data_IF_773613504939
#
_entry.id   IF_773613504939
#
_cell.length_a   1.000
_cell.length_b   1.000
_cell.length_c   1.000
_cell.angle_alpha   90.00
_cell.angle_beta   90.00
_cell.angle_gamma   90.00
#
_symmetry.space_group_name_H-M   'P 1'
#
loop_
_entity.id
_entity.type
_entity.pdbx_description
1 polymer ?
#
# COMPACT_ATOMS: atom_id res chain seq x y z
N UNK A 1 -14.46 -3.50 2.09
CA UNK A 1 -13.51 -3.14 3.17
C UNK A 1 -11.90 -2.55 2.14
N UNK A 2 -10.96 -2.13 2.50
CA UNK A 2 -9.83 -1.86 2.32
C UNK A 2 -8.42 -2.41 3.24
N UNK A 3 -7.40 -2.35 3.04
CA UNK A 3 -6.18 -2.89 3.86
C UNK A 3 -5.15 -1.76 4.26
N UNK A 4 -5.17 -1.12 5.65
CA UNK A 4 -3.79 -0.38 5.64
C UNK A 4 -2.76 -1.24 5.88
N UNK A 5 -1.68 -0.96 5.01
CA UNK A 5 -0.60 -1.77 5.12
C UNK A 5 0.97 -0.55 5.58
N UNK A 6 1.49 -0.66 6.81
CA UNK A 6 2.69 -0.16 7.02
C UNK A 6 3.50 -0.95 6.25
N UNK A 7 4.63 -0.53 5.68
CA UNK A 7 5.66 -0.34 4.61
C UNK A 7 6.82 0.49 5.21
N UNK A 8 8.01 -0.02 5.37
CA UNK A 8 9.56 1.00 5.58
C UNK A 8 10.11 0.09 3.79
N UNK A 9 9.70 -0.82 3.10
CA UNK A 9 10.77 -0.82 2.34
C UNK A 9 10.25 -0.82 0.96
N UNK A 10 8.47 -0.08 0.82
CA UNK A 10 8.21 -0.05 -0.42
C UNK A 10 9.27 0.89 -1.41
N UNK A 11 10.25 1.99 -0.72
CA UNK A 11 10.42 2.44 -1.71
C UNK A 11 12.24 2.24 -2.23
N UNK A 12 12.57 1.05 -1.06
CA UNK A 12 13.61 -0.05 -1.67
C UNK A 12 13.13 -0.66 -2.77
N UNK A 13 11.85 -1.12 -2.24
CA UNK A 13 11.53 -2.68 -3.52
C UNK A 13 10.72 -1.89 -4.41
N UNK A 14 10.67 -0.64 -4.94
CA UNK A 14 10.04 0.37 -6.45
C UNK A 14 11.42 0.16 -6.84
N UNK A 15 12.99 0.84 -6.09
CA UNK A 15 14.20 0.69 -6.90
C UNK A 15 14.77 -0.76 -7.39
N UNK A 16 13.89 -1.70 -6.30
CA UNK A 16 14.34 -3.20 -7.21
C UNK A 16 13.73 -3.74 -7.96
N UNK A 17 12.49 -2.77 -8.31
CA UNK A 17 11.57 -3.87 -9.61
C UNK A 17 10.96 -4.71 -8.35
N UNK A 18 10.84 -4.69 -7.68
CA UNK A 18 9.87 -5.48 -6.45
C UNK A 18 8.80 -5.52 -6.30
N UNK A 19 7.42 -5.51 -7.14
CA UNK A 19 6.86 -4.86 -6.93
C UNK A 19 5.67 -6.15 -7.33
N UNK A 20 3.88 -5.87 -7.01
CA UNK A 20 2.91 -6.73 -7.59
C UNK A 20 2.56 -7.87 -5.57
N UNK A 21 3.61 -7.76 -5.44
CA UNK A 21 2.93 -8.68 -4.07
C UNK A 21 3.22 -7.59 -2.23
N UNK A 22 2.68 -7.96 -0.96
CA UNK A 22 3.20 -8.03 -0.21
C UNK A 22 2.98 -9.25 0.83
N UNK A 23 4.24 -9.11 1.50
CA UNK A 23 4.98 -10.58 2.21
C UNK A 23 4.41 -9.94 3.68
N UNK A 24 4.23 -11.06 4.49
CA UNK A 24 4.02 -11.19 6.09
C UNK A 24 4.28 -12.25 6.83
N UNK A 25 4.84 -12.15 7.83
CA UNK A 25 5.15 -13.40 8.41
C UNK A 25 3.73 -13.97 9.76
N UNK A 26 2.43 -12.81 9.51
CA UNK A 26 1.61 -12.48 10.34
C UNK A 26 0.74 -13.69 9.19
N UNK A 27 -0.07 -14.44 9.79
CA UNK A 27 -1.22 -14.52 9.37
C UNK A 27 -2.33 -13.49 9.44
N UNK A 28 -2.10 -12.44 9.99
CA UNK A 28 -3.51 -11.55 10.22
C UNK A 28 -3.57 -11.19 8.42
N UNK A 29 -2.35 -11.01 7.45
CA UNK A 29 -2.54 -10.55 6.23
C UNK A 29 -3.99 -11.80 5.22
N UNK A 30 -3.48 -12.99 5.35
CA UNK A 30 -4.72 -13.86 4.76
C UNK A 30 -6.31 -13.52 5.88
N UNK A 31 -6.36 -13.19 6.92
CA UNK A 31 -7.47 -13.03 7.76
C UNK A 31 -8.37 -11.58 7.01
N UNK A 32 -7.40 -10.62 6.43
CA UNK A 32 -7.76 -9.72 5.51
C UNK A 32 -7.67 -9.78 4.46
N UNK A 33 -7.42 -11.01 3.67
CA UNK A 33 -7.37 -11.22 2.55
C UNK A 33 -8.82 -11.83 2.42
N UNK A 34 -9.15 -12.73 2.90
CA UNK A 34 -10.33 -13.36 3.29
C UNK A 34 -11.39 -13.08 3.13
N UNK A 35 -11.72 -11.50 3.26
CA UNK A 35 -12.86 -10.44 3.76
C UNK A 35 -12.70 -9.54 2.53
N UNK A 36 -12.20 -9.70 1.37
CA UNK A 36 -12.13 -9.63 0.04
C UNK A 36 -12.04 -7.69 -0.25
N UNK A 37 -10.34 -7.30 0.41
CA UNK A 37 -10.07 -5.94 0.23
C UNK A 37 -10.10 -5.79 -1.74
N UNK A 38 -10.72 -4.53 -1.79
CA UNK A 38 -10.48 -3.78 -3.17
C UNK A 38 -8.90 -3.40 -3.42
N UNK A 39 -9.00 -2.61 -2.19
CA UNK A 39 -7.16 -2.16 -2.46
C UNK A 39 -6.26 -2.18 -0.88
N UNK A 40 -5.07 -2.52 -1.47
CA UNK A 40 -4.27 -1.98 -0.16
C UNK A 40 -3.55 0.04 -0.13
N UNK A 41 -3.79 0.35 0.57
CA UNK A 41 -3.62 1.67 0.99
C UNK A 41 -2.14 1.44 1.62
N UNK A 42 -0.84 1.88 0.89
CA UNK A 42 0.49 1.91 1.43
C UNK A 42 0.83 3.21 2.98
N UNK A 43 1.33 2.80 3.89
CA UNK A 43 1.65 4.03 4.57
C UNK A 43 3.40 3.65 4.86
N UNK A 44 3.78 4.89 5.44
CA UNK A 44 5.32 4.51 6.09
C UNK A 44 5.03 5.26 7.16
N UNK A 45 6.05 5.75 7.83
CA UNK A 45 6.79 6.93 9.11
C UNK A 45 7.96 7.88 8.35
N UNK A 46 7.19 8.80 7.82
CA UNK A 46 8.21 10.14 7.13
C UNK A 46 9.14 10.46 8.22
N UNK A 47 10.36 10.35 7.48
CA UNK A 47 11.40 10.85 8.20
C UNK A 47 11.91 11.80 9.45
N UNK A 48 12.07 11.51 10.85
CA UNK A 48 11.99 12.48 11.22
C UNK A 48 10.88 12.94 11.89
N UNK A 49 9.64 12.17 11.97
CA UNK A 49 8.64 12.36 12.03
C UNK A 49 7.92 11.28 13.06
N UNK A 50 8.21 10.56 13.98
CA UNK A 50 7.76 10.06 14.68
C UNK A 50 6.44 9.82 15.22
N UNK A 51 5.33 8.80 15.11
CA UNK A 51 4.38 9.25 15.65
C UNK A 51 3.20 9.23 14.76
N UNK A 52 3.58 9.96 13.33
CA UNK A 52 3.09 9.90 11.85
C UNK A 52 3.32 9.24 10.75
N UNK A 53 2.62 9.27 9.84
CA UNK A 53 2.31 8.55 8.95
C UNK A 53 2.07 9.53 7.66
N UNK A 54 3.08 9.30 6.65
CA UNK A 54 2.72 9.43 4.85
C UNK A 54 1.96 8.47 4.30
N UNK A 55 0.86 8.65 3.84
CA UNK A 55 0.61 7.50 2.45
C UNK A 55 1.31 8.09 1.27
N UNK A 56 1.80 6.90 1.05
CA UNK A 56 2.45 6.14 -0.16
C UNK A 56 1.67 6.41 -1.41
N UNK A 57 0.57 4.97 -1.61
CA UNK A 57 -0.09 4.69 -2.74
C UNK A 57 -1.48 4.13 -2.01
N UNK A 58 -2.24 3.94 -3.36
CA UNK A 58 -3.79 2.92 -3.22
C UNK A 58 -3.04 2.04 -4.43
N UNK A 59 -3.43 0.78 -4.41
CA UNK A 59 -2.78 -0.58 -5.02
C UNK A 59 -4.11 -1.39 -5.22
N UNK A 60 -4.35 -1.85 -6.36
CA UNK A 60 -5.78 -2.24 -6.26
C UNK A 60 -5.08 -4.07 -6.38
N UNK A 61 -5.65 -4.51 -5.32
CA UNK A 61 -5.49 -6.55 -5.00
C UNK A 61 -5.90 -6.85 -6.32
N UNK A 62 -5.49 -7.85 -6.35
CA UNK A 62 -5.03 -8.90 -7.30
C UNK A 62 -5.80 -10.35 -6.47
N UNK A 63 -6.29 -11.39 -7.25
CA UNK A 63 -6.61 -12.64 -6.46
C UNK A 63 -5.39 -13.54 -7.22
N UNK A 64 -4.48 -13.20 -8.45
CA UNK A 64 -3.44 -13.77 -8.49
C UNK A 64 -2.04 -13.00 -8.55
N UNK A 65 -1.09 -13.57 -8.99
CA UNK A 65 -0.38 -12.81 -9.48
C UNK A 65 0.29 -12.04 -10.47
N UNK A 66 0.67 -10.93 -10.74
CA UNK A 66 0.62 -10.11 -12.04
C UNK A 66 2.35 -10.19 -12.71
N UNK A 67 2.86 -10.10 -11.55
CA UNK A 67 4.69 -10.42 -11.95
C UNK A 67 5.02 -11.54 -11.38
N UNK A 68 6.36 -12.31 -11.73
CA UNK A 68 6.89 -13.09 -11.08
C UNK A 68 7.23 -12.61 -10.08
N UNK A 69 7.12 -13.53 -8.73
CA UNK A 69 7.15 -13.35 -7.35
C UNK A 69 8.65 -14.25 -6.40
N UNK A 70 9.13 -14.04 -6.23
CA UNK A 70 10.30 -14.19 -5.47
C UNK A 70 10.40 -13.29 -4.08
N UNK A 71 9.93 -14.45 -2.95
CA UNK A 71 9.72 -14.61 -1.77
C UNK A 71 10.01 -15.49 -1.03
N UNK A 72 10.61 -15.35 0.42
CA UNK A 72 10.67 -16.13 1.41
C UNK A 72 9.04 -15.94 2.38
N UNK A 73 8.65 -15.24 2.39
CA UNK A 73 7.20 -14.67 3.18
C UNK A 73 6.22 -15.92 2.96
N UNK A 74 5.50 -16.02 4.19
CA UNK A 74 5.12 -17.76 4.19
C UNK A 74 3.28 -16.59 4.20
N UNK A 75 3.07 -16.08 4.13
CA UNK A 75 2.07 -15.16 3.62
C UNK A 75 1.89 -13.90 2.98
N UNK A 76 0.94 -14.00 1.78
CA UNK A 76 1.13 -12.73 0.95
C UNK A 76 -0.33 -12.71 0.20
N UNK A 77 -0.17 -11.27 0.06
CA UNK A 77 -1.37 -10.46 -0.73
C UNK A 77 -0.57 -10.04 -1.72
N UNK A 78 -1.29 -10.47 -2.97
CA UNK A 78 -1.09 -9.71 -4.47
C UNK A 78 -1.97 -8.45 -4.68
N UNK A 79 -1.07 -7.44 -5.79
CA UNK A 79 -1.48 -6.08 -5.90
C UNK A 79 -1.41 -5.96 -7.68
N UNK A 80 -2.38 -5.83 -8.44
CA UNK A 80 -1.84 -5.86 -9.51
C UNK A 80 -1.54 -4.32 -10.05
N UNK A 81 0.32 -4.29 -10.25
CA UNK A 81 1.29 -3.33 -10.58
C UNK A 81 1.12 -2.64 -11.95
N UNK A 82 0.08 -3.38 -13.12
CA UNK A 82 -0.02 -2.67 -14.28
C UNK A 82 -1.35 -1.72 -14.43
N UNK A 83 -2.02 -1.89 -13.30
CA UNK A 83 -3.47 -1.16 -13.12
C UNK A 83 -3.24 0.14 -13.28
N UNK A 84 -4.15 0.71 -13.87
CA UNK A 84 -4.35 2.13 -13.74
C UNK A 84 -4.45 2.67 -12.51
N UNK A 85 -5.77 1.39 -11.61
CA UNK A 85 -5.64 1.96 -10.14
C UNK A 85 -4.70 2.13 -9.18
N UNK A 86 -3.67 1.42 -9.71
CA UNK A 86 -2.74 1.60 -9.00
C UNK A 86 -1.33 2.63 -8.47
N UNK A 87 -1.98 3.53 -7.73
CA UNK A 87 -1.43 4.53 -7.79
C UNK A 87 -0.05 4.95 -6.76
N UNK A 88 1.25 5.81 -6.80
CA UNK A 88 1.98 6.59 -5.89
C UNK A 88 1.26 8.13 -5.49
N UNK A 89 1.10 8.29 -4.99
CA UNK A 89 1.00 10.13 -4.45
C UNK A 89 2.38 11.01 -4.43
N UNK A 90 2.23 11.70 -5.24
CA UNK A 90 3.37 12.33 -5.83
C UNK A 90 3.79 13.79 -4.52
N UNK A 91 3.20 13.41 -3.74
CA UNK A 91 3.20 14.66 -2.64
C UNK A 91 2.84 15.26 -1.65
N UNK A 92 2.55 13.48 -1.18
CA UNK A 92 2.05 12.93 0.07
C UNK A 92 3.05 13.20 1.57
N UNK A 93 4.00 13.51 0.91
CA UNK A 93 5.33 14.12 2.10
C UNK A 93 5.63 15.12 2.55
N UNK A 94 4.62 16.18 2.15
CA UNK A 94 4.27 17.45 2.88
C UNK A 94 3.62 17.20 4.01
N UNK A 95 4.29 18.53 4.90
CA UNK A 95 3.90 18.90 6.37
C UNK A 95 2.59 18.38 6.64
N UNK A 96 1.70 19.50 6.21
CA UNK A 96 0.37 19.19 6.14
C UNK A 96 -0.33 18.10 5.66
N UNK A 97 -0.19 17.23 4.46
CA UNK A 97 -0.97 16.23 4.47
C UNK A 97 -0.46 14.80 5.16
N UNK A 98 1.30 15.00 5.81
CA UNK A 98 1.12 13.92 6.68
C UNK A 98 0.44 14.42 7.86
N UNK A 99 0.43 15.56 8.36
CA UNK A 99 -0.30 16.02 9.56
C UNK A 99 -2.05 15.41 9.63
N UNK A 100 -2.69 15.81 7.93
CA UNK A 100 -3.77 15.39 8.03
C UNK A 100 -4.36 13.85 7.78
N UNK A 101 -3.51 13.29 7.34
CA UNK A 101 -3.29 11.75 7.28
C UNK A 101 -3.49 11.28 8.63
N UNK A 102 -2.21 11.93 9.53
CA UNK A 102 -1.91 10.88 10.56
C UNK A 102 -3.36 11.23 11.43
N UNK A 103 -3.63 12.97 11.45
CA UNK A 103 -4.92 13.08 12.45
C UNK A 103 -6.24 11.98 12.37
N UNK A 104 -6.27 12.23 11.12
CA UNK A 104 -7.63 10.99 10.04
C UNK A 104 -7.41 9.85 10.44
N UNK A 105 -6.72 9.02 10.85
CA UNK A 105 -6.29 7.69 11.60
C UNK A 105 -6.11 7.39 12.93
N UNK A 106 -4.94 8.75 13.62
CA UNK A 106 -4.83 8.48 14.98
C UNK A 106 -5.90 7.99 15.78
N UNK A 107 -7.19 9.16 16.09
CA UNK A 107 -8.10 8.14 17.19
C UNK A 107 -8.64 6.81 16.72
N UNK A 108 -8.53 6.54 15.32
CA UNK A 108 -9.06 4.64 14.90
C UNK A 108 -7.86 4.17 14.81
N UNK A 109 -6.97 3.90 14.81
CA UNK A 109 -5.83 3.19 15.34
C UNK A 109 -4.95 3.35 16.24
N UNK A 110 -5.04 3.55 17.14
CA UNK A 110 -4.80 4.06 18.19
C UNK A 110 -3.58 3.36 19.01
N UNK A 111 -4.25 1.81 19.00
CA UNK A 111 -3.29 0.65 19.47
C UNK A 111 -1.80 0.57 18.05
N UNK A 112 -2.03 1.25 16.67
CA UNK A 112 -1.18 0.80 15.84
C UNK A 112 -0.06 1.88 16.32
N UNK A 113 -0.60 3.23 16.59
CA UNK A 113 0.17 4.19 16.82
C UNK A 113 1.25 4.08 17.81
N UNK A 114 0.46 3.86 18.44
CA UNK A 114 0.93 3.23 20.31
C UNK A 114 2.17 2.23 19.70
N UNK A 115 1.90 1.25 19.45
CA UNK A 115 2.79 0.22 19.00
C UNK A 115 3.69 0.56 17.60
N UNK A 116 3.50 1.33 17.45
CA UNK A 116 4.67 2.37 16.10
C UNK A 116 4.47 1.53 14.59
N UNK A 117 3.20 0.66 14.67
CA UNK A 117 3.06 -0.24 13.61
C UNK A 117 4.18 -1.52 13.35
N UNK A 118 4.43 -1.53 14.31
CA UNK A 118 4.96 -2.97 14.53
C UNK A 118 5.01 -4.34 14.39
N UNK A 119 4.68 -5.23 13.79
CA UNK A 119 3.93 -6.81 13.12
C UNK A 119 2.90 -6.21 13.05
N UNK A 120 1.88 -6.95 13.80
CA UNK A 120 0.65 -6.85 13.30
C UNK A 120 -0.20 -5.41 13.08
N UNK A 121 0.62 -4.85 14.17
CA UNK A 121 0.12 -3.29 14.42
C UNK A 121 -0.06 -2.54 13.23
N UNK A 122 1.39 -2.92 12.41
CA UNK A 122 1.15 -2.40 10.58
C UNK A 122 -0.09 -2.68 9.69
N UNK A 123 -0.70 -3.95 9.98
CA UNK A 123 -1.77 -3.91 9.04
C UNK A 123 -2.92 -4.13 9.38
N UNK A 124 -4.31 -3.48 9.45
CA UNK A 124 -5.19 -3.09 9.95
C UNK A 124 -6.56 -2.88 8.85
N UNK A 125 -7.42 -4.07 9.06
CA UNK A 125 -8.45 -3.24 8.05
C UNK A 125 -9.11 -1.92 7.65
N UNK A 126 -9.62 -1.37 7.03
CA UNK A 126 -10.49 0.01 6.64
C UNK A 126 -11.65 -0.37 6.14
N UNK A 127 -12.32 0.36 7.10
CA UNK A 127 -13.59 0.15 6.51
C UNK A 127 -14.72 0.77 5.98
N UNK A 128 -15.39 0.43 4.98
CA UNK A 128 -15.73 0.93 4.02
C UNK A 128 -15.96 2.82 4.25
N UNK A 129 -16.47 3.32 5.20
CA UNK A 129 -17.12 4.75 5.74
C UNK A 129 -15.42 5.06 5.88
N UNK A 130 -14.35 4.44 6.49
CA UNK A 130 -13.07 5.46 6.61
C UNK A 130 -12.57 5.19 5.08
N UNK A 131 -12.70 4.55 4.46
CA UNK A 131 -12.25 4.47 2.84
C UNK A 131 -13.02 5.49 2.33
N UNK A 132 -14.20 5.73 2.37
CA UNK A 132 -14.94 6.42 1.34
C UNK A 132 -14.21 8.21 2.29
N UNK A 133 -13.64 8.35 3.34
CA UNK A 133 -13.66 9.50 4.10
C UNK A 133 -11.67 9.52 3.47
N UNK A 134 -11.33 8.94 3.79
CA UNK A 134 -9.69 8.38 2.98
C UNK A 134 -9.86 9.08 1.54
N UNK A 135 -10.49 8.45 0.65
CA UNK A 135 -11.07 8.50 -0.92
C UNK A 135 -10.85 10.52 -1.15
N UNK A 136 -12.27 10.98 -0.26
CA UNK A 136 -12.26 12.06 -0.26
C UNK A 136 -10.75 13.05 0.06
N UNK A 137 -10.13 12.51 1.04
CA UNK A 137 -9.20 13.40 1.72
C UNK A 137 -7.71 13.19 0.68
N UNK A 138 -7.61 12.43 -0.42
CA UNK A 138 -6.74 12.41 -1.00
C UNK A 138 -7.56 12.85 -2.37
N UNK A 139 -8.45 13.61 -3.04
CA UNK A 139 -9.35 13.25 -3.96
C UNK A 139 -8.36 14.22 -5.25
N UNK A 140 -7.73 15.60 -4.24
CA UNK A 140 -7.10 16.39 -4.97
C UNK A 140 -5.79 16.15 -4.98
N UNK A 141 -4.95 15.47 -4.36
CA UNK A 141 -3.80 15.12 -4.34
C UNK A 141 -3.18 14.58 -5.65
N UNK A 142 -1.93 15.12 -6.32
CA UNK A 142 -0.99 14.58 -6.88
C UNK A 142 -1.04 13.09 -7.15
N UNK A 143 -1.12 12.31 -8.29
CA UNK A 143 -0.85 10.58 -7.84
C UNK A 143 -0.11 10.94 -9.78
N UNK A 144 0.45 9.70 -9.69
CA UNK A 144 1.14 8.62 -10.75
C UNK A 144 1.30 7.32 -10.70
N UNK A 145 0.99 6.70 -12.19
CA UNK A 145 1.13 5.02 -11.97
C UNK A 145 1.79 4.88 -10.90
N UNK A 146 1.64 3.45 -10.67
CA UNK A 146 2.95 3.01 -9.65
C UNK A 146 4.10 2.37 -10.72
N UNK A 147 3.85 2.41 -12.02
CA UNK A 147 5.15 1.43 -12.39
C UNK A 147 6.36 2.98 -12.76
N UNK A 148 5.50 4.38 -12.52
CA UNK A 148 6.17 5.30 -13.13
C UNK A 148 7.90 5.38 -11.68
N UNK A 149 7.07 5.38 -10.89
CA UNK A 149 8.23 4.84 -9.58
C UNK A 149 9.19 3.99 -9.38
N UNK A 150 9.18 3.25 -10.65
CA UNK A 150 10.16 1.69 -10.48
C UNK A 150 11.14 2.41 -11.73
N UNK A 151 12.18 2.24 -10.64
CA UNK A 151 13.50 2.77 -11.31
C UNK A 151 13.60 2.04 -12.81
N UNK A 152 14.06 0.94 -13.17
CA UNK A 152 14.04 0.32 -14.07
C UNK A 152 12.64 -0.46 -14.64
N UNK A 153 11.14 0.66 -14.75
CA UNK A 153 10.06 -0.08 -15.36
C UNK A 153 10.32 -1.51 -16.43
N UNK A 154 11.38 -1.77 -16.97
CA UNK A 154 11.79 -2.76 -18.49
C UNK A 154 11.79 -4.12 -17.76
N UNK A 155 12.26 -4.29 -15.98
CA UNK A 155 12.32 -5.04 -15.48
C UNK A 155 10.94 -6.09 -14.57
N UNK A 156 10.22 -4.96 -15.41
CA UNK A 156 8.90 -5.39 -14.25
C UNK A 156 8.19 -5.72 -15.30
N UNK A 157 7.87 -7.06 -15.57
CA UNK A 157 7.04 -7.82 -17.23
C UNK A 157 6.36 -8.65 -16.00
N UNK A 158 4.78 -8.56 -17.17
CA UNK A 158 3.92 -9.30 -17.20
C UNK A 158 4.34 -11.25 -16.83
N UNK A 159 3.16 -11.67 -15.75
CA UNK A 159 3.54 -13.30 -16.16
C UNK A 159 2.96 -13.91 -17.66
N UNK A 160 2.00 -13.03 -17.56
CA UNK A 160 1.01 -13.16 -19.34
C UNK A 160 1.06 -11.90 -19.86
N UNK A 161 1.83 -11.75 -20.84
CA UNK A 161 2.16 -10.54 -21.92
C UNK A 161 0.88 -10.21 -22.72
N UNK A 162 -0.23 -11.32 -22.60
CA UNK A 162 -1.27 -10.99 -23.49
C UNK A 162 -2.57 -10.06 -22.51
N UNK A 163 -2.31 -9.81 -21.45
CA UNK A 163 -3.20 -9.51 -20.44
C UNK A 163 -3.21 -8.35 -20.78
N UNK A 164 -3.04 -7.62 -21.15
CA UNK A 164 -3.05 -5.98 -21.52
C UNK A 164 -4.85 -5.44 -21.91
N UNK A 165 -5.15 -6.64 -22.49
CA UNK A 165 -6.26 -6.00 -23.38
C UNK A 165 -8.18 -6.63 -22.90
N UNK A 166 -8.36 -6.43 -21.91
CA UNK A 166 -9.45 -6.71 -21.02
C UNK A 166 -10.21 -5.80 -20.80
#
# INVERSE_FOLDING_TARGET
MDIFYYSQKLEQDLKNGQVGYFGSNSTKILELSERLPKRIWVFKTPKGMKGSIQLLGSLLVSEEPRVAVQTSYPHIIYYDPFSPESVMFTDSGTMHRVQEVSAYFQYRFHSAFSANFQGDAGLQAIESNVVRGLESLVADWGKCQMLERVRDRKSVQPINPFAQNF
#
